data_IF_103797917126
#
_entry.id   IF_103797917126
#
_cell.length_a   1.000
_cell.length_b   1.000
_cell.length_c   1.000
_cell.angle_alpha   90.00
_cell.angle_beta   90.00
_cell.angle_gamma   90.00
#
_symmetry.space_group_name_H-M   'P 1'
#
loop_
_entity.id
_entity.type
_entity.pdbx_description
1 polymer ?
#
# COMPACT_ATOMS: atom_id res chain seq x y z
N UNK A 1 -127.56 40.04 -59.31
CA UNK A 1 -127.59 40.00 -57.79
C UNK A 1 -126.68 38.56 -57.65
N UNK A 2 -125.87 38.16 -58.07
CA UNK A 2 -125.30 37.21 -57.65
C UNK A 2 -123.53 37.19 -57.92
N UNK A 3 -123.14 38.31 -58.51
CA UNK A 3 -121.47 38.56 -58.96
C UNK A 3 -121.11 39.61 -57.44
N UNK A 4 -122.00 40.10 -56.59
CA UNK A 4 -121.73 41.06 -55.35
C UNK A 4 -121.52 40.27 -54.48
N UNK A 5 -121.86 39.04 -54.05
CA UNK A 5 -122.14 38.22 -53.14
C UNK A 5 -120.73 37.02 -53.18
N UNK A 6 -119.81 36.55 -54.16
CA UNK A 6 -119.06 36.03 -54.35
C UNK A 6 -117.37 36.88 -54.10
N UNK A 7 -117.36 37.98 -54.08
CA UNK A 7 -116.08 39.42 -53.95
C UNK A 7 -116.40 38.96 -52.50
N UNK A 8 -117.05 39.17 -51.94
CA UNK A 8 -117.24 39.09 -49.91
C UNK A 8 -116.69 37.59 -49.38
N UNK A 9 -116.86 36.32 -49.76
CA UNK A 9 -116.39 35.10 -49.64
C UNK A 9 -115.30 34.79 -49.78
N UNK A 10 -114.47 35.42 -50.64
CA UNK A 10 -113.60 35.35 -50.60
C UNK A 10 -112.00 36.06 -49.85
N UNK A 11 -112.39 37.31 -49.19
CA UNK A 11 -111.94 38.28 -47.92
C UNK A 11 -112.07 37.15 -46.74
N UNK A 12 -112.58 36.54 -46.36
CA UNK A 12 -113.58 35.96 -45.46
C UNK A 12 -112.25 34.93 -45.28
N UNK A 13 -111.63 33.77 -46.06
CA UNK A 13 -111.11 32.62 -45.94
C UNK A 13 -109.15 33.10 -45.87
N UNK A 14 -109.00 34.33 -46.13
CA UNK A 14 -107.50 35.25 -45.78
C UNK A 14 -107.47 35.21 -44.32
N UNK A 15 -108.15 35.27 -43.42
CA UNK A 15 -108.94 35.96 -42.26
C UNK A 15 -108.59 35.04 -41.11
N UNK A 16 -108.14 33.51 -41.17
CA UNK A 16 -107.90 32.62 -40.23
C UNK A 16 -106.31 32.05 -39.93
N UNK A 17 -105.89 32.39 -40.48
CA UNK A 17 -104.15 32.13 -40.13
C UNK A 17 -103.49 32.66 -38.70
N UNK A 18 -104.42 33.82 -38.36
CA UNK A 18 -103.69 35.05 -37.40
C UNK A 18 -103.53 34.06 -36.04
N UNK A 19 -102.68 33.57 -35.49
CA UNK A 19 -102.40 33.26 -34.31
C UNK A 19 -102.49 34.68 -33.24
N UNK A 20 -102.76 34.68 -31.97
CA UNK A 20 -103.00 35.55 -31.65
C UNK A 20 -101.25 36.34 -31.79
N UNK A 21 -101.01 37.79 -32.06
CA UNK A 21 -99.41 38.08 -31.54
C UNK A 21 -98.92 38.00 -30.06
N UNK A 22 -99.62 37.95 -29.17
CA UNK A 22 -98.91 37.64 -28.01
C UNK A 22 -98.60 36.04 -27.73
N UNK A 23 -99.25 34.85 -28.26
CA UNK A 23 -98.82 33.29 -28.11
C UNK A 23 -98.05 33.57 -29.12
N UNK A 24 -97.58 34.13 -30.41
CA UNK A 24 -96.39 34.00 -31.25
C UNK A 24 -95.09 34.88 -30.54
N UNK A 25 -95.90 35.34 -29.64
CA UNK A 25 -94.23 36.75 -28.98
C UNK A 25 -93.76 35.47 -27.69
N UNK A 26 -94.98 35.08 -26.87
CA UNK A 26 -94.74 34.17 -25.89
C UNK A 26 -93.99 33.00 -26.72
N UNK A 27 -93.98 32.12 -27.09
CA UNK A 27 -93.17 31.09 -28.13
C UNK A 27 -92.32 31.13 -28.49
N UNK A 28 -92.00 32.91 -29.13
CA UNK A 28 -90.63 33.49 -29.61
C UNK A 28 -89.81 33.89 -28.26
N UNK A 29 -90.47 34.17 -27.15
CA UNK A 29 -89.65 34.26 -25.86
C UNK A 29 -89.25 33.50 -25.32
N UNK A 30 -89.63 32.21 -25.59
CA UNK A 30 -89.43 30.57 -24.75
C UNK A 30 -88.18 30.38 -25.51
N UNK A 31 -88.85 29.96 -26.45
CA UNK A 31 -87.32 30.09 -28.01
C UNK A 31 -86.24 30.63 -27.86
N UNK A 32 -86.47 32.00 -27.80
CA UNK A 32 -85.13 32.53 -27.10
C UNK A 32 -84.64 32.04 -25.84
N UNK A 33 -85.23 32.00 -24.76
CA UNK A 33 -85.25 31.68 -22.96
C UNK A 33 -84.18 30.16 -23.33
N UNK A 34 -84.63 29.04 -24.24
CA UNK A 34 -83.98 28.32 -24.44
C UNK A 34 -82.83 27.64 -25.42
N UNK A 35 -82.99 28.87 -26.27
CA UNK A 35 -81.66 28.74 -26.75
C UNK A 35 -80.35 29.45 -26.48
N UNK A 36 -80.83 30.79 -25.74
CA UNK A 36 -79.76 30.76 -24.38
C UNK A 36 -79.24 30.15 -23.46
N UNK A 37 -80.27 29.20 -23.09
CA UNK A 37 -80.02 28.67 -22.05
C UNK A 37 -78.77 26.98 -22.91
N UNK A 38 -79.24 26.88 -23.32
CA UNK A 38 -78.38 25.74 -24.50
C UNK A 38 -77.26 26.33 -24.88
N UNK A 39 -76.88 27.57 -25.30
CA UNK A 39 -75.85 28.32 -25.72
C UNK A 39 -74.64 28.26 -24.40
N UNK A 40 -75.19 28.75 -23.12
CA UNK A 40 -74.80 28.89 -21.81
C UNK A 40 -74.19 27.72 -21.39
N UNK A 41 -75.40 26.53 -21.72
CA UNK A 41 -75.16 25.03 -21.12
C UNK A 41 -73.58 24.10 -22.11
N UNK A 42 -74.02 25.02 -23.37
CA UNK A 42 -72.73 24.58 -24.61
C UNK A 42 -71.39 25.00 -24.19
N UNK A 43 -71.41 26.28 -23.40
CA UNK A 43 -70.06 26.81 -23.31
C UNK A 43 -69.63 26.58 -21.62
N UNK A 44 -71.12 26.21 -21.23
CA UNK A 44 -70.33 25.35 -19.31
C UNK A 44 -69.72 23.83 -19.39
N UNK A 45 -69.89 22.83 -20.66
CA UNK A 45 -69.56 21.99 -21.49
C UNK A 45 -68.16 22.18 -21.57
N UNK A 46 -67.90 23.36 -22.75
CA UNK A 46 -66.48 23.62 -23.00
C UNK A 46 -65.43 24.11 -22.22
N UNK A 47 -66.29 24.92 -21.31
CA UNK A 47 -65.36 25.00 -20.35
C UNK A 47 -64.59 23.99 -19.33
N UNK A 48 -65.79 22.91 -18.82
CA UNK A 48 -65.57 21.59 -18.22
C UNK A 48 -64.70 20.82 -18.71
N UNK A 49 -64.80 20.68 -19.95
CA UNK A 49 -63.67 19.58 -20.83
C UNK A 49 -62.22 19.94 -20.97
N UNK A 50 -62.52 21.77 -20.67
CA UNK A 50 -60.97 22.34 -20.72
C UNK A 50 -60.60 22.00 -19.94
N UNK A 51 -61.12 22.42 -18.41
CA UNK A 51 -60.64 22.14 -17.18
C UNK A 51 -60.00 20.56 -17.06
N UNK A 52 -60.95 19.36 -17.29
CA UNK A 52 -60.82 18.09 -17.51
C UNK A 52 -59.52 18.06 -18.13
N UNK A 53 -59.04 18.86 -18.90
CA UNK A 53 -58.18 17.97 -20.32
C UNK A 53 -56.66 19.00 -19.55
N UNK A 54 -56.97 19.71 -18.71
CA UNK A 54 -55.72 20.44 -17.61
C UNK A 54 -55.56 19.42 -16.61
N UNK A 55 -56.46 19.02 -15.88
CA UNK A 55 -56.30 18.09 -14.95
C UNK A 55 -55.64 16.92 -15.21
N UNK A 56 -56.09 16.24 -16.61
CA UNK A 56 -55.31 14.81 -17.27
C UNK A 56 -53.86 15.56 -17.22
N UNK A 57 -53.40 16.34 -18.00
CA UNK A 57 -51.81 17.07 -18.07
C UNK A 57 -51.19 17.38 -16.69
N UNK A 58 -51.85 17.87 -16.19
CA UNK A 58 -51.20 17.64 -13.99
C UNK A 58 -51.08 16.74 -13.92
N UNK A 59 -52.26 15.67 -14.05
CA UNK A 59 -51.95 13.87 -13.56
C UNK A 59 -50.89 13.38 -14.11
N UNK A 60 -50.76 13.41 -15.72
CA UNK A 60 -49.56 12.80 -16.18
C UNK A 60 -48.32 13.24 -16.26
N UNK A 61 -47.86 15.01 -15.57
CA UNK A 61 -47.13 15.53 -15.13
C UNK A 61 -46.76 14.86 -13.83
N UNK A 62 -47.68 14.40 -12.68
CA UNK A 62 -47.11 13.96 -11.60
C UNK A 62 -46.84 12.72 -11.60
N UNK A 63 -47.48 12.06 -12.65
CA UNK A 63 -47.07 10.63 -12.87
C UNK A 63 -45.54 10.26 -13.39
N UNK A 64 -45.47 11.14 -14.05
CA UNK A 64 -44.14 11.26 -15.20
C UNK A 64 -43.08 11.51 -13.76
N UNK A 65 -43.37 12.96 -12.77
CA UNK A 65 -42.29 13.02 -11.87
C UNK A 65 -42.40 12.34 -10.66
N UNK A 66 -43.30 11.12 -10.53
CA UNK A 66 -43.18 10.29 -9.38
C UNK A 66 -42.33 9.06 -9.90
N UNK A 67 -42.66 8.95 -11.22
CA UNK A 67 -41.75 7.61 -12.00
C UNK A 67 -40.24 8.69 -11.93
N UNK A 68 -39.94 9.44 -12.37
CA UNK A 68 -38.33 9.99 -11.78
C UNK A 68 -37.69 10.11 -10.79
N UNK A 69 -38.61 10.21 -10.00
CA UNK A 69 -38.43 10.56 -8.47
C UNK A 69 -38.22 9.08 -7.83
N UNK A 70 -38.84 7.96 -8.42
CA UNK A 70 -38.69 6.68 -8.28
C UNK A 70 -37.21 6.00 -8.71
N UNK A 71 -37.00 6.54 -10.16
CA UNK A 71 -35.60 6.15 -10.50
C UNK A 71 -34.78 7.01 -9.71
N UNK A 72 -34.72 7.85 -9.42
CA UNK A 72 -33.39 8.70 -8.41
C UNK A 72 -33.52 7.57 -7.37
N UNK A 73 -34.34 7.50 -6.59
CA UNK A 73 -34.22 6.92 -5.30
C UNK A 73 -33.49 5.27 -5.85
N UNK A 74 -34.17 4.91 -6.80
CA UNK A 74 -33.33 3.45 -6.85
C UNK A 74 -31.75 3.38 -6.96
N UNK A 75 -31.62 4.41 -7.63
CA UNK A 75 -30.13 4.97 -8.53
C UNK A 75 -29.03 5.40 -7.19
N UNK A 76 -29.64 6.11 -6.16
CA UNK A 76 -29.11 6.32 -5.45
C UNK A 76 -28.77 5.21 -3.90
N UNK A 77 -29.92 3.93 -3.90
CA UNK A 77 -29.54 3.17 -2.95
C UNK A 77 -28.96 1.75 -3.72
N UNK A 78 -28.74 2.08 -5.14
CA UNK A 78 -27.93 0.44 -5.47
C UNK A 78 -26.46 1.44 -5.67
N UNK A 79 -26.48 3.12 -5.73
CA UNK A 79 -25.26 3.51 -5.65
C UNK A 79 -24.61 3.19 -3.71
N UNK A 80 -25.29 3.75 -2.87
CA UNK A 80 -24.94 3.28 -1.89
C UNK A 80 -24.69 1.54 -1.25
N UNK A 81 -25.21 0.78 -1.91
CA UNK A 81 -24.75 -0.40 -2.05
C UNK A 81 -23.81 -0.95 -2.48
N UNK A 82 -23.63 -0.32 -3.27
CA UNK A 82 -21.89 -0.81 -4.14
C UNK A 82 -20.73 0.28 -2.94
N UNK A 83 -21.06 1.58 -2.96
CA UNK A 83 -20.48 2.08 -2.02
C UNK A 83 -19.75 1.37 -0.17
N UNK A 84 -21.31 0.74 -0.44
CA UNK A 84 -20.61 -0.20 1.37
C UNK A 84 -19.82 -1.66 1.07
N UNK A 85 -19.99 -2.21 -0.66
CA UNK A 85 -19.08 -3.66 -0.50
C UNK A 85 -17.42 -2.89 -0.83
N UNK A 86 -17.55 -2.10 -1.33
CA UNK A 86 -16.09 -1.60 -1.61
C UNK A 86 -15.54 -1.05 -0.05
N UNK A 87 -16.43 -0.56 1.02
CA UNK A 87 -15.74 0.02 2.21
C UNK A 87 -15.61 -1.63 3.02
N UNK A 88 -16.40 -2.49 2.51
CA UNK A 88 -15.85 -3.72 3.32
C UNK A 88 -14.65 -4.26 2.43
N UNK A 89 -14.59 -4.56 1.44
CA UNK A 89 -13.33 -4.84 0.63
C UNK A 89 -11.80 -4.10 1.50
N UNK A 90 -11.95 -2.96 1.61
CA UNK A 90 -11.57 -1.97 1.88
C UNK A 90 -10.93 -2.53 3.54
N UNK A 91 -11.45 -2.39 4.23
CA UNK A 91 -11.79 -2.80 5.43
C UNK A 91 -10.81 -4.86 5.75
N UNK A 92 -11.15 -5.36 4.40
CA UNK A 92 -10.62 -6.75 4.51
C UNK A 92 -9.42 -6.66 4.24
N UNK A 93 -8.68 -6.29 3.18
CA UNK A 93 -7.41 -5.19 3.29
C UNK A 93 -6.87 -4.62 4.06
N UNK A 94 -6.94 -3.83 4.40
CA UNK A 94 -6.76 -3.26 5.79
C UNK A 94 -6.47 -3.95 6.54
N UNK A 95 -6.82 -4.92 7.54
CA UNK A 95 -6.79 -6.29 8.36
C UNK A 95 -5.73 -7.35 7.64
N UNK A 96 -5.70 -7.66 6.12
CA UNK A 96 -4.61 -8.19 6.04
C UNK A 96 -3.48 -7.68 5.98
N UNK A 97 -3.31 -6.31 5.75
CA UNK A 97 -2.68 -5.43 5.92
C UNK A 97 -1.37 -5.58 7.04
N UNK A 98 -2.47 -5.29 7.83
CA UNK A 98 -2.52 -5.30 9.25
C UNK A 98 -1.61 -6.59 10.10
N UNK A 99 -2.70 -7.54 9.66
CA UNK A 99 -1.45 -9.39 10.10
C UNK A 99 -0.26 -8.72 9.44
N UNK A 100 -0.02 -8.92 8.07
CA UNK A 100 0.93 -8.38 7.24
C UNK A 100 2.15 -8.06 7.88
N UNK A 101 1.76 -6.99 8.55
CA UNK A 101 2.82 -5.63 9.38
C UNK A 101 3.25 -6.80 10.63
N UNK A 102 2.16 -7.28 11.30
CA UNK A 102 2.41 -7.99 13.04
C UNK A 102 3.57 -9.13 12.59
N UNK A 103 3.24 -9.34 11.38
CA UNK A 103 4.10 -10.94 11.05
C UNK A 103 5.72 -10.46 10.96
N UNK A 104 5.96 -9.36 10.42
CA UNK A 104 6.96 -8.36 10.47
C UNK A 104 7.34 -8.14 11.20
N UNK A 105 6.77 -7.23 12.44
CA UNK A 105 7.42 -6.90 13.29
C UNK A 105 7.86 -7.96 14.45
N UNK A 106 7.19 -9.07 14.39
CA UNK A 106 7.09 -10.16 15.12
C UNK A 106 8.77 -11.19 14.85
N UNK A 107 9.08 -11.02 13.28
CA UNK A 107 10.07 -11.27 12.53
C UNK A 107 11.45 -10.72 13.55
N UNK A 108 11.21 -9.42 13.09
CA UNK A 108 12.25 -8.07 13.44
C UNK A 108 12.69 -8.45 15.09
N UNK A 109 11.49 -8.40 15.77
CA UNK A 109 11.86 -8.71 17.50
C UNK A 109 12.43 -9.92 17.48
N UNK A 110 12.17 -10.75 17.11
CA UNK A 110 12.83 -11.70 17.00
C UNK A 110 14.46 -11.77 16.83
N UNK A 111 14.26 -11.29 15.41
CA UNK A 111 15.78 -11.23 15.07
C UNK A 111 16.62 -10.08 15.99
N UNK A 112 16.26 -9.13 16.52
CA UNK A 112 16.64 -7.73 17.38
C UNK A 112 17.05 -8.45 18.78
N UNK A 113 16.24 -9.31 19.33
CA UNK A 113 16.34 -10.37 20.95
C UNK A 113 17.56 -10.71 20.20
N UNK A 114 17.77 -11.83 19.18
CA UNK A 114 18.90 -12.85 19.14
C UNK A 114 20.27 -11.70 18.54
N UNK A 115 20.17 -10.73 18.24
CA UNK A 115 21.33 -9.89 17.85
C UNK A 115 22.03 -9.58 19.30
N UNK A 116 20.58 -9.25 20.07
CA UNK A 116 21.40 -8.62 21.41
C UNK A 116 22.10 -9.88 22.18
N UNK A 117 21.24 -11.09 22.33
CA UNK A 117 21.88 -12.04 23.45
C UNK A 117 22.81 -12.14 22.76
N UNK A 118 23.26 -12.60 21.38
CA UNK A 118 24.90 -12.55 21.20
C UNK A 118 25.83 -11.42 20.82
N UNK A 119 25.24 -10.52 20.60
CA UNK A 119 26.49 -9.27 20.84
C UNK A 119 26.64 -9.57 22.51
N UNK A 120 26.00 -10.04 23.55
CA UNK A 120 25.69 -9.41 24.91
C UNK A 120 26.67 -10.86 25.64
N UNK A 121 26.30 -12.25 24.78
CA UNK A 121 27.75 -12.63 25.06
C UNK A 121 28.82 -12.68 24.72
N UNK A 122 28.99 -12.08 23.27
CA UNK A 122 30.48 -12.40 23.02
C UNK A 122 31.10 -11.00 23.29
N UNK A 123 30.15 -10.27 23.85
CA UNK A 123 31.12 -8.58 24.29
C UNK A 123 31.35 -9.38 25.92
N UNK A 124 30.09 -9.87 26.51
CA UNK A 124 30.69 -10.00 28.11
C UNK A 124 32.57 -10.38 28.49
N UNK A 125 33.33 -10.67 27.69
CA UNK A 125 34.24 -11.35 27.78
C UNK A 125 35.17 -10.06 27.46
N UNK A 126 35.12 -9.06 26.90
CA UNK A 126 35.46 -7.65 26.37
C UNK A 126 35.45 -6.67 27.54
N UNK A 127 36.38 -6.03 27.79
CA UNK A 127 35.93 -4.56 29.09
C UNK A 127 35.70 -3.76 28.12
N UNK A 128 35.18 -2.80 28.55
CA UNK A 128 34.49 -1.08 27.84
C UNK A 128 35.95 -0.70 27.38
N UNK A 129 37.00 -0.67 27.65
CA UNK A 129 38.02 -0.22 27.07
C UNK A 129 38.58 -0.96 25.88
N UNK A 130 38.27 -2.32 25.96
CA UNK A 130 38.81 -2.81 24.58
C UNK A 130 38.22 -3.18 23.65
N UNK A 131 36.84 -2.73 23.72
CA UNK A 131 35.39 -1.91 22.64
C UNK A 131 35.96 -0.87 22.17
N UNK A 132 36.80 -0.32 22.64
CA UNK A 132 37.11 1.05 21.81
C UNK A 132 38.02 0.96 20.69
N UNK A 133 38.73 -0.22 20.53
CA UNK A 133 39.42 0.10 19.62
C UNK A 133 39.07 -1.13 17.98
N UNK A 134 37.85 -1.42 18.38
CA UNK A 134 37.55 -3.04 17.57
C UNK A 134 36.05 -2.43 17.06
N UNK A 135 35.54 -2.67 15.98
CA UNK A 135 34.22 -2.48 15.08
C UNK A 135 33.63 -3.67 14.69
N UNK A 136 33.09 -3.62 15.91
CA UNK A 136 32.35 -4.93 16.14
C UNK A 136 30.39 -4.96 15.83
N UNK A 137 30.28 -5.54 15.16
CA UNK A 137 28.97 -5.60 14.44
C UNK A 137 28.03 -6.98 14.19
N UNK A 138 27.06 -6.94 15.05
CA UNK A 138 26.43 -8.25 14.91
C UNK A 138 24.97 -8.11 13.54
N UNK A 139 24.86 -9.53 12.76
CA UNK A 139 24.02 -9.48 12.05
C UNK A 139 23.40 -10.41 11.61
N UNK A 140 21.95 -10.57 11.94
CA UNK A 140 21.51 -11.94 11.45
C UNK A 140 21.87 -13.51 12.04
N UNK A 141 22.31 -12.78 13.36
CA UNK A 141 23.28 -13.87 14.36
C UNK A 141 24.60 -14.03 14.10
N UNK A 142 25.51 -13.80 13.22
CA UNK A 142 26.69 -13.56 12.73
C UNK A 142 27.32 -12.10 13.29
N UNK A 143 28.65 -12.74 13.55
CA UNK A 143 29.13 -11.37 14.11
C UNK A 143 30.28 -10.69 13.24
N UNK A 144 30.60 -10.14 13.33
CA UNK A 144 31.62 -9.26 12.27
C UNK A 144 32.95 -8.01 12.95
N UNK A 145 33.83 -8.49 13.09
CA UNK A 145 34.99 -7.84 13.63
C UNK A 145 35.46 -7.24 12.72
N UNK A 146 35.35 -5.79 12.33
CA UNK A 146 36.15 -5.21 11.48
C UNK A 146 37.61 -4.48 11.84
N UNK A 147 38.61 -4.91 11.29
CA UNK A 147 39.89 -4.00 11.27
C UNK A 147 40.81 -3.99 10.48
N UNK A 148 41.09 -2.23 10.24
CA UNK A 148 41.92 -1.72 9.42
C UNK A 148 43.31 -2.42 8.83
N UNK A 149 43.68 -2.24 8.00
CA UNK A 149 44.90 -3.12 7.29
C UNK A 149 46.02 -2.11 8.33
N UNK A 150 46.14 -0.70 8.79
CA UNK A 150 47.02 0.01 8.96
C UNK A 150 47.09 -0.77 10.57
N UNK A 151 46.37 -1.23 11.24
CA UNK A 151 46.14 -1.62 12.51
C UNK A 151 46.52 -3.28 12.45
N UNK A 152 46.54 -3.39 11.77
CA UNK A 152 47.54 -4.99 11.80
C UNK A 152 48.06 -5.59 11.08
N UNK A 153 49.10 -4.63 9.91
CA UNK A 153 49.63 -5.34 8.87
C UNK A 153 50.67 -3.82 8.74
N UNK A 154 51.75 -4.16 8.21
CA UNK A 154 53.03 -3.23 8.01
C UNK A 154 52.94 -2.23 6.51
N UNK A 155 52.77 -1.20 6.09
CA UNK A 155 52.15 -0.79 4.68
C UNK A 155 52.91 -1.91 3.37
N UNK A 156 51.50 -2.12 3.28
CA UNK A 156 51.91 -3.09 1.51
C UNK A 156 52.56 -4.04 2.16
N UNK A 157 52.42 -4.91 3.36
CA UNK A 157 52.78 -5.82 3.89
C UNK A 157 51.36 -7.27 3.88
N UNK A 158 51.57 -7.91 4.17
CA UNK A 158 50.66 -9.36 4.66
C UNK A 158 51.26 -9.73 6.43
N UNK A 159 52.78 -9.40 6.35
CA UNK A 159 53.27 -8.94 7.85
C UNK A 159 52.32 -9.07 9.08
N UNK A 160 51.99 -9.26 10.17
CA UNK A 160 50.92 -8.80 11.11
C UNK A 160 52.03 -7.69 12.03
N UNK A 161 51.85 -7.03 11.99
CA UNK A 161 52.87 -6.07 13.08
C UNK A 161 52.52 -6.38 14.47
N UNK A 162 53.62 -5.82 15.31
CA UNK A 162 53.15 -6.37 17.05
C UNK A 162 52.23 -5.54 17.70
N UNK A 163 52.06 -4.61 17.19
CA UNK A 163 50.71 -3.62 18.19
C UNK A 163 49.19 -4.75 17.51
N UNK A 164 49.28 -5.14 16.57
CA UNK A 164 47.91 -5.96 16.25
C UNK A 164 48.04 -7.32 16.88
N UNK A 165 49.01 -7.91 17.80
CA UNK A 165 49.04 -8.91 18.54
C UNK A 165 47.95 -8.63 20.09
N UNK A 166 47.94 -7.36 20.14
CA UNK A 166 47.08 -6.58 21.38
C UNK A 166 45.77 -7.04 21.02
N UNK A 167 45.72 -6.68 19.89
CA UNK A 167 44.11 -6.49 19.37
C UNK A 167 43.43 -7.80 19.16
N UNK A 168 44.17 -8.76 18.44
CA UNK A 168 44.39 -10.12 18.20
C UNK A 168 44.32 -10.95 19.12
N UNK A 169 45.08 -10.53 20.54
CA UNK A 169 44.72 -11.59 21.66
C UNK A 169 43.17 -11.47 22.31
N UNK A 170 42.28 -10.35 21.85
CA UNK A 170 41.19 -9.78 22.87
C UNK A 170 40.11 -10.60 21.55
N UNK A 171 40.69 -10.73 20.68
CA UNK A 171 39.72 -11.61 19.75
C UNK A 171 39.64 -12.86 19.91
N UNK A 172 40.93 -13.21 19.95
CA UNK A 172 41.42 -14.64 20.40
C UNK A 172 40.49 -15.52 21.55
N UNK A 173 40.50 -14.46 22.56
CA UNK A 173 39.31 -15.01 23.95
C UNK A 173 38.38 -15.04 23.16
N UNK A 174 37.40 -14.13 22.71
CA UNK A 174 36.27 -13.93 22.07
C UNK A 174 35.77 -15.64 21.63
N UNK A 175 36.86 -15.97 20.21
CA UNK A 175 37.07 -17.07 19.69
C UNK A 175 37.43 -18.31 20.65
N UNK A 176 37.81 -17.95 21.71
CA UNK A 176 37.59 -19.21 22.59
C UNK A 176 36.67 -19.82 23.34
N UNK A 177 36.15 -18.51 24.14
CA UNK A 177 34.95 -18.72 24.72
C UNK A 177 33.41 -19.06 24.24
N UNK A 178 33.98 -19.32 23.17
CA UNK A 178 32.99 -19.83 22.12
C UNK A 178 33.14 -21.17 21.17
N UNK A 179 33.77 -22.28 21.66
CA UNK A 179 34.18 -23.71 21.33
C UNK A 179 33.71 -24.01 20.27
N UNK A 180 32.19 -23.51 19.97
CA UNK A 180 31.45 -24.44 19.13
C UNK A 180 31.40 -23.54 17.73
N UNK A 181 31.92 -22.12 17.68
CA UNK A 181 31.60 -21.34 16.61
C UNK A 181 32.57 -21.90 15.36
N UNK A 182 32.57 -21.62 14.19
CA UNK A 182 33.24 -21.00 13.14
C UNK A 182 34.28 -20.39 13.22
N UNK A 183 34.99 -19.43 12.32
CA UNK A 183 35.77 -18.57 12.20
C UNK A 183 36.21 -18.25 10.61
N UNK A 184 35.38 -17.51 10.15
CA UNK A 184 36.14 -17.03 9.18
C UNK A 184 36.52 -15.35 8.85
N UNK A 185 38.16 -15.66 8.51
CA UNK A 185 38.95 -14.24 8.07
C UNK A 185 38.94 -13.90 7.03
N UNK A 186 38.44 -12.69 6.77
CA UNK A 186 38.34 -11.96 5.16
C UNK A 186 39.36 -11.21 5.23
N UNK A 187 40.16 -11.01 3.83
CA UNK A 187 40.66 -10.06 3.29
C UNK A 187 40.12 -8.81 2.47
N UNK A 188 39.68 -8.00 2.98
CA UNK A 188 39.94 -6.99 1.28
C UNK A 188 41.04 -5.84 1.59
N UNK A 189 40.77 -4.96 -0.04
CA UNK A 189 42.09 -4.16 -0.84
C UNK A 189 41.17 -2.99 -0.87
N UNK A 190 41.30 -2.08 -0.83
CA UNK A 190 41.11 -0.85 -2.22
C UNK A 190 41.45 -1.09 -3.83
N UNK A 191 41.20 -0.54 -4.64
CA UNK A 191 41.35 -0.67 -5.82
C UNK A 191 42.40 -0.06 -6.45
N UNK A 192 43.83 0.14 -5.43
CA UNK A 192 45.12 0.81 -5.83
C UNK A 192 45.77 -0.84 -6.42
N UNK A 193 45.90 -1.23 -7.83
CA UNK A 193 46.74 -2.24 -8.36
C UNK A 193 48.55 -2.27 -7.52
N UNK A 194 48.02 -3.91 -6.52
CA UNK A 194 49.38 -4.06 -6.07
C UNK A 194 50.33 -5.24 -6.96
N UNK A 195 51.39 -5.17 -7.51
CA UNK A 195 52.70 -6.34 -8.07
C UNK A 195 53.96 -6.39 -7.00
N UNK A 196 54.04 -7.19 -6.52
CA UNK A 196 55.41 -7.85 -5.63
C UNK A 196 55.51 -9.11 -6.06
N UNK A 197 57.00 -9.64 -5.63
CA UNK A 197 57.35 -11.43 -5.71
C UNK A 197 56.27 -11.89 -4.84
N UNK A 198 55.52 -13.04 -5.48
CA UNK A 198 54.69 -13.75 -5.07
C UNK A 198 52.94 -13.08 -4.62
N UNK A 199 52.94 -12.02 -5.11
CA UNK A 199 51.88 -11.43 -5.08
C UNK A 199 51.06 -10.91 -5.91
N UNK A 200 50.40 -11.56 -7.14
CA UNK A 200 49.85 -11.41 -8.40
C UNK A 200 49.34 -9.48 -8.77
N UNK A 201 48.70 -10.08 -7.42
CA UNK A 201 47.48 -8.56 -7.50
C UNK A 201 46.45 -8.01 -6.18
N UNK A 202 45.74 -8.00 -6.22
CA UNK A 202 44.90 -7.81 -4.88
C UNK A 202 44.15 -8.72 -4.15
N UNK A 203 43.34 -10.07 -5.26
CA UNK A 203 43.04 -11.37 -4.57
C UNK A 203 44.61 -11.89 -3.89
N UNK A 204 45.79 -11.88 -4.74
CA UNK A 204 46.69 -12.55 -3.46
C UNK A 204 46.97 -11.91 -2.24
N UNK A 205 46.75 -10.77 -2.19
CA UNK A 205 47.16 -9.84 -1.22
C UNK A 205 46.44 -10.02 -0.07
N UNK A 206 44.80 -9.63 -0.10
CA UNK A 206 44.27 -10.18 0.54
C UNK A 206 43.66 -11.57 1.08
N UNK A 207 44.02 -12.55 0.35
CA UNK A 207 44.24 -13.98 0.94
C UNK A 207 45.63 -14.23 1.90
N UNK A 208 46.20 -13.55 1.40
CA UNK A 208 47.27 -13.82 2.50
C UNK A 208 47.68 -12.66 3.48
N UNK A 209 47.12 -11.76 3.52
CA UNK A 209 46.74 -11.10 5.12
C UNK A 209 45.57 -12.27 5.55
N UNK A 210 44.78 -12.34 5.16
CA UNK A 210 43.65 -13.41 5.90
C UNK A 210 44.72 -14.85 6.78
N UNK A 211 45.53 -15.31 5.92
CA UNK A 211 46.04 -16.25 6.37
C UNK A 211 47.09 -16.08 7.33
N UNK A 212 47.75 -14.70 7.04
CA UNK A 212 48.56 -14.34 8.59
C UNK A 212 47.84 -14.15 9.41
N UNK A 213 46.84 -13.31 9.64
CA UNK A 213 45.73 -13.27 10.99
C UNK A 213 45.21 -14.68 11.74
N UNK A 214 45.05 -15.72 10.64
CA UNK A 214 44.94 -17.14 11.06
C UNK A 214 45.93 -17.66 11.67
N UNK A 215 47.00 -17.41 10.92
CA UNK A 215 48.50 -17.98 11.75
C UNK A 215 49.03 -17.25 12.98
N UNK A 216 48.49 -16.07 13.17
CA UNK A 216 49.07 -15.49 14.11
C UNK A 216 48.02 -15.85 15.58
N UNK A 217 46.32 -16.03 15.10
CA UNK A 217 45.37 -16.61 16.10
C UNK A 217 46.24 -18.28 16.23
N UNK A 218 46.14 -19.32 15.65
CA UNK A 218 47.08 -20.71 15.83
C UNK A 218 48.07 -20.03 16.93
N UNK A 219 48.75 -19.49 16.02
CA UNK A 219 50.08 -20.26 16.64
C UNK A 219 50.47 -19.36 18.03
N UNK A 220 50.04 -18.47 18.21
CA UNK A 220 50.22 -17.23 19.39
C UNK A 220 49.19 -17.30 20.15
N UNK A 221 47.69 -17.65 19.87
CA UNK A 221 46.97 -17.81 21.29
C UNK A 221 45.94 -18.97 21.10
N UNK A 222 46.51 -19.65 20.56
CA UNK A 222 45.66 -21.27 20.65
C UNK A 222 44.47 -21.57 19.72
N UNK A 223 43.87 -20.63 19.00
CA UNK A 223 43.12 -21.44 18.50
C UNK A 223 43.06 -22.17 17.40
N UNK A 224 41.85 -23.41 17.49
CA UNK A 224 41.80 -24.37 16.97
C UNK A 224 41.78 -23.87 15.19
N UNK A 225 42.53 -24.60 14.05
CA UNK A 225 42.72 -24.26 13.14
C UNK A 225 41.71 -24.99 12.16
N UNK A 226 40.54 -25.91 13.24
CA UNK A 226 39.84 -26.91 12.71
C UNK A 226 39.21 -26.16 12.22
N UNK A 227 38.61 -25.10 13.28
CA UNK A 227 37.80 -23.71 12.84
C UNK A 227 38.10 -22.57 12.40
N UNK A 228 39.10 -22.50 12.09
CA UNK A 228 39.21 -21.29 11.18
C UNK A 228 39.48 -21.51 9.43
N UNK A 229 39.06 -20.28 8.56
CA UNK A 229 39.25 -20.30 7.04
C UNK A 229 39.69 -19.06 6.52
N UNK A 230 40.62 -19.22 5.92
CA UNK A 230 40.70 -17.90 5.63
C UNK A 230 40.73 -17.11 4.21
N UNK A 231 40.12 -16.55 3.76
CA UNK A 231 39.90 -15.83 2.76
C UNK A 231 40.20 -14.86 1.81
N UNK A 232 40.54 -14.11 0.73
CA UNK A 232 40.51 -12.95 -0.45
C UNK A 232 39.12 -12.50 -0.66
N UNK A 233 39.06 -11.29 -0.48
CA UNK A 233 38.30 -10.77 -1.79
C UNK A 233 38.60 -9.92 -2.77
N UNK A 234 40.03 -9.50 -2.50
CA UNK A 234 40.82 -8.37 -3.16
C UNK A 234 39.81 -7.27 -3.19
N UNK A 235 39.52 -6.21 -4.55
CA UNK A 235 39.13 -4.97 -3.65
C UNK A 235 37.32 -4.75 -4.46
N UNK A 236 37.11 -5.98 -4.69
CA UNK A 236 35.95 -6.52 -4.81
C UNK A 236 34.89 -5.83 -4.09
N UNK A 237 34.91 -6.00 -2.79
CA UNK A 237 34.14 -6.40 -1.77
C UNK A 237 34.48 -4.71 -1.09
N UNK A 238 33.59 -3.63 -1.66
CA UNK A 238 33.85 -2.44 -1.25
C UNK A 238 32.69 -2.07 -0.67
N UNK A 239 33.09 -1.38 0.66
CA UNK A 239 32.13 -0.39 2.01
C UNK A 239 32.21 0.78 2.01
N UNK A 240 33.18 1.43 1.06
CA UNK A 240 33.04 2.74 0.38
C UNK A 240 33.57 2.99 -0.58
N UNK A 241 33.20 4.54 -1.24
CA UNK A 241 33.82 4.98 -2.45
C UNK A 241 35.45 4.69 -2.40
N UNK A 242 36.32 3.97 -3.76
CA UNK A 242 37.80 4.18 -4.00
C UNK A 242 37.82 5.60 -4.45
N UNK A 243 37.21 6.37 -4.73
CA UNK A 243 37.23 8.16 -5.21
C UNK A 243 38.17 8.60 -4.35
N UNK A 244 37.86 8.58 -2.79
CA UNK A 244 38.55 9.38 -1.74
C UNK A 244 39.73 8.36 -0.86
N UNK A 245 40.41 8.82 -0.10
CA UNK A 245 41.58 8.81 -0.07
C UNK A 245 41.07 7.90 1.54
N UNK A 246 40.23 8.30 2.30
CA UNK A 246 39.36 8.29 3.59
C UNK A 246 38.89 6.78 3.15
N UNK A 247 37.54 6.74 2.12
CA UNK A 247 37.25 5.51 1.77
C UNK A 247 38.00 4.22 1.26
N UNK A 248 39.16 4.58 0.30
CA UNK A 248 40.08 3.57 0.13
C UNK A 248 40.69 3.24 1.24
N UNK A 249 40.52 3.67 2.55
CA UNK A 249 41.01 3.29 3.86
C UNK A 249 40.06 2.43 4.50
N UNK A 250 39.01 2.66 4.61
CA UNK A 250 37.70 1.59 4.93
C UNK A 250 37.60 0.42 4.29
N UNK A 251 37.97 0.28 2.88
CA UNK A 251 38.20 -0.48 1.82
C UNK A 251 39.51 -1.63 2.59
N UNK A 252 40.69 -1.20 2.84
CA UNK A 252 41.71 -1.60 3.09
C UNK A 252 41.13 -2.34 4.52
N UNK A 253 40.76 -3.43 4.81
CA UNK A 253 40.19 -3.84 5.93
C UNK A 253 40.28 -5.30 5.87
N UNK A 254 40.75 -5.77 7.48
CA UNK A 254 40.16 -7.45 7.68
C UNK A 254 39.45 -7.97 8.24
N UNK A 255 38.47 -8.47 7.97
CA UNK A 255 37.04 -9.16 8.62
C UNK A 255 36.78 -10.46 9.28
N UNK A 256 37.02 -10.18 10.25
CA UNK A 256 37.14 -11.66 11.85
C UNK A 256 35.54 -11.62 11.32
N UNK A 257 34.99 -13.11 11.17
CA UNK A 257 33.68 -13.17 10.89
C UNK A 257 33.19 -14.49 12.44
N UNK A 258 33.32 -14.24 13.15
CA UNK A 258 32.18 -15.45 13.87
C UNK A 258 30.93 -16.24 13.57
N UNK A 259 30.86 -17.12 12.95
CA UNK A 259 29.62 -17.88 12.24
C UNK A 259 29.01 -18.80 13.46
N UNK A 260 27.95 -18.65 13.59
CA UNK A 260 27.37 -19.88 15.08
C UNK A 260 27.21 -21.06 14.11
N UNK A 261 27.24 -22.04 14.66
CA UNK A 261 26.64 -23.45 14.07
C UNK A 261 25.46 -23.53 13.86
N UNK A 262 25.24 -24.51 12.73
CA UNK A 262 23.63 -24.64 12.23
C UNK A 262 22.97 -24.59 13.17
N UNK A 263 23.18 -25.95 13.85
CA UNK A 263 22.53 -26.11 15.34
C UNK A 263 22.29 -25.29 16.40
N UNK A 264 23.02 -24.82 16.31
CA UNK A 264 23.10 -23.36 17.26
C UNK A 264 22.18 -22.36 17.08
N UNK A 265 22.17 -22.13 15.51
CA UNK A 265 21.37 -20.71 14.98
C UNK A 265 19.84 -21.48 15.33
N UNK A 266 19.59 -22.92 14.73
CA UNK A 266 18.54 -23.74 15.06
C UNK A 266 17.86 -23.83 16.51
N UNK A 267 17.99 -23.69 17.06
CA UNK A 267 18.47 -23.38 18.58
C UNK A 267 17.66 -22.11 19.30
N UNK A 268 18.87 -21.16 18.46
CA UNK A 268 18.37 -19.81 18.87
C UNK A 268 16.75 -19.48 18.14
N UNK A 269 16.30 -20.04 17.56
CA UNK A 269 15.31 -19.84 16.42
C UNK A 269 14.62 -20.34 16.87
N UNK A 270 14.75 -21.77 17.69
CA UNK A 270 13.79 -22.80 18.36
C UNK A 270 13.11 -23.05 19.20
N UNK A 271 13.61 -22.34 20.05
CA UNK A 271 12.18 -21.97 21.12
C UNK A 271 10.76 -21.94 20.83
N UNK A 272 10.19 -22.89 20.00
CA UNK A 272 8.55 -23.38 19.90
C UNK A 272 8.48 -24.16 21.73
N UNK A 273 7.28 -23.42 21.96
CA UNK A 273 6.87 -24.24 23.15
C UNK A 273 7.77 -25.77 23.53
N UNK A 274 7.89 -26.21 24.12
CA UNK A 274 8.04 -27.71 24.68
C UNK A 274 6.82 -28.00 24.70
N UNK A 275 5.94 -29.59 24.34
CA UNK A 275 4.81 -29.65 24.65
C UNK A 275 4.18 -30.12 25.76
#
# INVERSE_FOLDING_TARGET
MKKTMVLAGLAALMMTSCVSKKKYSDLQSEFEKVYAAQQSAQNQLVKCNSDNDLLRAQLQGKDSNLASLQNALEQCMSTQKSGNINITRLIEQIDNSNKYIRRLIDSKSKSDSLNMVLTNNLTRSLSREELRDIDVQVQKGVVFISLSDNMLYNSGSYEVNSQAYDVLSKIAKIIKDYPDYDVLVEGNTDNIPISKTNIRNNWDLSALRAASVVKVLQDKFGVDPKRMTAGGRGEYNTVATNGTAEGRAKNRRTEIIILPNLDQFMELIGQAPAK
#
